data_IF_188680242647
#
_entry.id   IF_188680242647
#
_cell.length_a   1.000
_cell.length_b   1.000
_cell.length_c   1.000
_cell.angle_alpha   90.00
_cell.angle_beta   90.00
_cell.angle_gamma   90.00
#
_symmetry.space_group_name_H-M   'P 1'
#
loop_
_entity.id
_entity.type
_entity.pdbx_description
1 polymer ?
#
# COMPACT_ATOMS: atom_id res chain seq x y z
N UNK A 1 -0.44 -10.49 -5.01
CA UNK A 1 -0.77 -10.03 -4.23
C UNK A 1 -1.19 -8.23 -4.50
N UNK A 2 -1.79 -7.40 -3.51
CA UNK A 2 -2.33 -6.01 -3.79
C UNK A 2 -1.76 -5.77 -3.01
N UNK A 3 -0.85 -4.36 -3.19
CA UNK A 3 -0.09 -3.51 -2.11
C UNK A 3 -0.64 -2.47 -2.26
N UNK A 4 -0.38 -1.37 -1.14
CA UNK A 4 -1.00 -0.13 -0.75
C UNK A 4 -0.67 0.93 -2.00
N UNK A 5 -0.31 1.09 -2.74
CA UNK A 5 -0.09 1.41 -3.87
C UNK A 5 -1.48 1.23 -4.66
N UNK A 6 -1.73 0.12 -5.15
CA UNK A 6 -2.88 -0.58 -5.86
C UNK A 6 -4.11 0.19 -5.16
N UNK A 7 -3.94 -0.06 -3.60
CA UNK A 7 -5.12 -0.04 -2.45
C UNK A 7 -5.96 1.44 -2.75
N UNK A 8 -4.58 2.42 -3.10
CA UNK A 8 -4.62 3.75 -2.98
C UNK A 8 -5.24 4.66 -3.93
N UNK A 9 -4.49 3.94 -5.46
CA UNK A 9 -4.90 4.43 -6.72
C UNK A 9 -6.44 3.51 -7.22
N UNK A 10 -6.80 2.51 -6.90
CA UNK A 10 -8.72 2.39 -6.48
C UNK A 10 -9.07 2.73 -5.45
N UNK A 11 -8.73 3.73 -5.14
CA UNK A 11 -9.89 4.62 -3.80
C UNK A 11 -10.66 3.33 -2.49
N UNK A 12 -9.17 2.58 -2.35
CA UNK A 12 -9.95 1.33 -1.32
C UNK A 12 -10.88 0.35 -2.23
N UNK A 13 -11.04 -0.08 -3.36
CA UNK A 13 -12.32 -0.90 -3.77
C UNK A 13 -11.18 -1.98 -4.05
N UNK A 14 -9.96 -2.28 -3.85
CA UNK A 14 -9.37 -3.63 -4.24
C UNK A 14 -8.35 -3.19 -2.30
N UNK A 15 -8.68 -4.49 -1.75
CA UNK A 15 -8.19 -4.89 -0.74
C UNK A 15 -6.90 -5.01 -0.74
N UNK A 16 -6.01 -4.43 0.17
CA UNK A 16 -4.55 -4.70 0.84
C UNK A 16 -4.43 -6.01 1.58
N UNK A 17 -4.05 -7.00 1.41
CA UNK A 17 -4.27 -8.13 2.61
C UNK A 17 -3.31 -8.00 3.38
N UNK A 18 -3.32 -8.08 4.53
CA UNK A 18 -1.74 -8.16 5.62
C UNK A 18 -1.90 -10.11 5.23
N UNK A 19 -0.64 -10.04 5.24
CA UNK A 19 -0.34 -11.56 4.92
C UNK A 19 1.01 -12.27 6.08
N UNK A 20 1.40 -13.36 6.25
CA UNK A 20 2.14 -13.56 6.93
C UNK A 20 2.67 -15.02 6.55
N UNK A 21 3.98 -15.09 6.66
CA UNK A 21 4.99 -16.69 6.55
C UNK A 21 4.79 -17.51 7.68
N UNK A 22 4.17 -18.47 7.95
CA UNK A 22 4.51 -19.34 9.27
C UNK A 22 4.83 -20.13 8.90
N UNK A 23 5.99 -20.63 8.98
CA UNK A 23 6.51 -22.15 9.15
C UNK A 23 6.15 -23.30 9.57
N UNK A 24 5.93 -24.63 9.08
CA UNK A 24 5.39 -25.58 9.75
C UNK A 24 6.47 -26.73 9.44
N UNK A 25 6.85 -27.51 10.33
CA UNK A 25 7.90 -28.09 9.99
C UNK A 25 9.35 -27.75 10.25
N UNK A 26 10.21 -28.19 9.92
CA UNK A 26 11.80 -27.89 10.46
C UNK A 26 12.45 -27.72 8.75
N UNK A 27 11.66 -28.22 7.73
CA UNK A 27 12.44 -27.75 6.08
C UNK A 27 13.04 -26.73 5.39
N UNK A 28 13.27 -26.82 4.80
CA UNK A 28 13.91 -25.08 4.73
C UNK A 28 12.86 -24.68 2.55
N UNK A 29 11.96 -23.64 3.29
CA UNK A 29 11.04 -23.19 2.58
C UNK A 29 12.04 -21.93 1.22
N UNK A 30 11.83 -22.39 0.36
CA UNK A 30 12.13 -21.59 -0.49
C UNK A 30 11.02 -20.69 -1.47
N UNK A 31 11.22 -19.33 -1.57
CA UNK A 31 10.03 -18.43 -2.78
C UNK A 31 11.16 -17.59 -3.45
N UNK A 32 10.30 -17.17 -4.42
CA UNK A 32 10.78 -16.16 -4.90
C UNK A 32 9.98 -14.99 -5.29
N UNK A 33 9.57 -13.62 -5.17
CA UNK A 33 8.76 -12.47 -5.29
C UNK A 33 9.17 -11.68 -6.71
N UNK A 34 8.11 -11.58 -7.09
CA UNK A 34 7.83 -10.09 -8.25
C UNK A 34 6.86 -9.11 -7.71
N UNK A 35 7.47 -7.74 -8.30
CA UNK A 35 7.22 -6.95 -7.42
C UNK A 35 6.76 -6.11 -8.47
N UNK A 36 5.88 -4.82 -8.97
CA UNK A 36 5.85 -4.29 -9.77
C UNK A 36 5.43 -2.81 -8.60
N UNK A 37 6.51 -2.03 -9.17
CA UNK A 37 6.59 -0.59 -7.94
C UNK A 37 6.43 0.65 -9.26
N UNK A 38 5.72 1.74 -8.69
CA UNK A 38 5.21 2.83 -9.19
C UNK A 38 6.96 3.46 -9.44
N UNK A 39 7.11 4.17 -10.75
CA UNK A 39 8.26 4.94 -10.96
C UNK A 39 8.27 5.86 -10.31
N UNK A 40 9.69 5.95 -9.41
CA UNK A 40 9.95 7.49 -8.76
C UNK A 40 9.66 8.44 -9.69
N UNK A 41 8.52 9.70 -9.16
CA UNK A 41 8.30 10.75 -9.46
C UNK A 41 6.55 10.70 -10.04
N UNK A 42 6.63 9.34 -9.98
CA UNK A 42 5.32 8.88 -10.08
C UNK A 42 4.07 9.71 -8.87
N UNK A 43 3.23 9.95 -9.17
CA UNK A 43 2.34 10.47 -7.84
C UNK A 43 1.33 9.60 -8.42
N UNK A 44 0.94 8.76 -7.01
CA UNK A 44 -0.39 8.07 -7.14
C UNK A 44 -1.83 9.01 -6.61
N UNK A 45 -2.75 8.76 -7.37
CA UNK A 45 -3.89 9.03 -7.21
C UNK A 45 -5.00 8.76 -7.74
N UNK A 46 -5.88 8.52 -7.08
CA UNK A 46 -7.24 7.78 -7.38
C UNK A 46 -8.06 8.40 -9.08
N UNK A 47 -8.04 7.35 -9.81
CA UNK A 47 -8.93 8.22 -10.93
C UNK A 47 -10.16 8.70 -10.70
N UNK A 48 -10.65 9.32 -11.38
CA UNK A 48 -12.11 10.49 -11.08
C UNK A 48 -13.35 9.35 -10.63
N UNK A 49 -13.47 8.11 -11.77
CA UNK A 49 -14.31 7.78 -12.01
C UNK A 49 -14.43 6.31 -10.39
N UNK A 50 -13.52 6.65 -8.94
CA UNK A 50 -13.34 5.80 -8.28
C UNK A 50 -13.81 6.58 -7.61
N UNK A 51 -14.02 7.91 -7.56
CA UNK A 51 -14.74 8.83 -6.25
C UNK A 51 -15.76 9.79 -6.58
N UNK A 52 -16.65 9.18 -5.83
CA UNK A 52 -18.05 9.69 -6.01
C UNK A 52 -18.71 9.93 -4.79
N UNK A 53 -19.96 10.28 -4.40
CA UNK A 53 -20.42 10.53 -3.22
C UNK A 53 -20.89 9.04 -2.36
N UNK A 54 -20.84 8.01 -2.52
CA UNK A 54 -20.99 6.73 -2.26
C UNK A 54 -19.54 6.12 -1.60
N UNK A 55 -18.57 6.90 -2.28
CA UNK A 55 -16.95 6.28 -2.67
C UNK A 55 -16.16 7.90 -2.31
N UNK A 56 -16.15 8.88 -1.56
CA UNK A 56 -15.08 9.67 -1.03
C UNK A 56 -13.82 9.47 -1.31
N UNK A 57 -12.91 10.46 -1.61
CA UNK A 57 -11.54 10.27 -1.69
C UNK A 57 -10.92 9.49 0.01
N UNK A 58 -9.86 8.05 -0.05
CA UNK A 58 -9.64 7.71 1.10
C UNK A 58 -8.09 8.61 1.36
N UNK A 59 -7.17 9.01 0.16
CA UNK A 59 -5.91 8.74 -0.13
C UNK A 59 -5.48 10.26 -0.79
N UNK A 60 -5.10 11.29 0.02
CA UNK A 60 -4.14 12.29 -0.88
C UNK A 60 -3.30 11.89 -2.26
N UNK A 61 -3.47 12.60 -2.94
CA UNK A 61 -2.01 12.33 -3.74
C UNK A 61 -1.37 12.05 -3.51
N UNK A 62 -0.46 10.68 -3.60
CA UNK A 62 1.35 11.04 -2.84
C UNK A 62 2.52 10.47 -3.36
N UNK A 63 3.27 10.98 -3.66
CA UNK A 63 4.69 9.85 -4.01
C UNK A 63 4.94 8.48 -3.25
N UNK A 64 4.81 7.48 -4.07
CA UNK A 64 5.36 6.45 -3.39
C UNK A 64 6.57 6.36 -2.59
N UNK A 65 7.65 6.89 -3.46
CA UNK A 65 9.09 6.72 -3.01
C UNK A 65 9.24 7.30 -1.62
N UNK A 66 8.40 8.84 -0.97
CA UNK A 66 8.72 9.58 -0.08
C UNK A 66 7.99 8.67 0.90
N UNK A 67 6.20 8.11 0.78
CA UNK A 67 5.59 7.72 1.52
C UNK A 67 6.40 6.19 2.03
N UNK A 68 7.22 5.17 1.04
CA UNK A 68 7.95 4.15 1.60
C UNK A 68 9.40 4.34 2.50
N UNK A 69 9.82 6.45 2.37
CA UNK A 69 10.72 6.48 3.09
C UNK A 69 10.17 7.10 4.48
N UNK A 70 8.49 7.21 4.52
CA UNK A 70 8.36 7.66 6.06
C UNK A 70 8.00 6.22 6.34
N UNK A 71 7.46 5.11 5.80
CA UNK A 71 6.85 4.17 6.34
C UNK A 71 8.46 3.20 7.15
N UNK A 72 9.17 3.24 6.31
CA UNK A 72 10.55 2.90 7.21
C UNK A 72 11.25 3.33 8.00
N UNK A 73 10.82 4.77 8.31
CA UNK A 73 11.34 5.16 9.66
C UNK A 73 10.15 5.04 10.77
N UNK A 74 8.83 4.60 10.62
CA UNK A 74 8.19 4.89 11.14
C UNK A 74 7.61 3.25 11.88
N UNK A 75 8.39 2.42 10.95
CA UNK A 75 7.92 0.96 10.73
C UNK A 75 8.05 -0.13 11.81
N UNK A 76 8.65 0.36 12.57
CA UNK A 76 8.97 -0.40 14.24
C UNK A 76 7.57 -0.49 14.82
N UNK A 77 6.49 0.14 14.37
CA UNK A 77 5.36 0.12 14.94
C UNK A 77 3.62 0.32 14.74
N UNK A 78 4.18 0.24 13.10
CA UNK A 78 2.68 0.78 12.61
C UNK A 78 2.20 -0.41 11.29
N UNK A 79 1.21 -0.69 10.96
CA UNK A 79 0.66 -1.41 9.82
C UNK A 79 0.82 -0.60 8.78
N UNK A 80 0.86 -1.14 7.08
CA UNK A 80 1.14 0.01 6.13
C UNK A 80 0.04 0.51 6.08
N UNK A 81 -1.36 0.32 6.27
CA UNK A 81 -2.44 0.80 5.99
C UNK A 81 -3.13 2.31 7.12
N UNK A 82 -2.44 1.93 8.23
CA UNK A 82 -2.18 3.06 9.35
C UNK A 82 -1.17 4.20 8.90
N UNK A 83 -0.17 3.64 8.60
CA UNK A 83 0.74 4.50 8.02
C UNK A 83 0.31 5.32 6.98
N UNK A 84 -0.21 4.51 6.09
CA UNK A 84 -1.17 4.93 4.93
C UNK A 84 -1.63 6.23 5.09
N UNK A 85 -2.42 5.81 5.94
CA UNK A 85 -3.54 6.96 6.60
C UNK A 85 -2.93 8.22 7.24
N UNK A 86 -2.30 8.33 7.87
CA UNK A 86 -1.08 9.05 8.49
C UNK A 86 -0.64 9.65 7.90
N UNK A 87 0.28 9.40 6.66
CA UNK A 87 0.99 9.96 5.43
C UNK A 87 0.20 11.04 4.46
N UNK A 88 -0.92 10.54 4.67
CA UNK A 88 -2.04 10.76 3.37
C UNK A 88 -3.25 10.82 3.28
N UNK A 89 -3.92 10.35 4.32
CA UNK A 89 -5.17 10.15 4.57
C UNK A 89 -5.71 11.13 4.50
N UNK A 90 -7.55 11.67 3.72
CA UNK A 90 -8.10 12.57 3.46
C UNK A 90 -8.62 12.77 5.27
#
# INVERSE_FOLDING_TARGET
>A
MIGDSLYSWTNGRLHAPYHKVMMRGDEARYSIGLFSVPKPGYIIKAPEEMVDEEHPLLVKPYDHHHFLQFFYTQAAHKSSVAALKEHCGV
#
